data_IF_328168888597
#
_entry.id   IF_328168888597
#
_cell.length_a   1.000
_cell.length_b   1.000
_cell.length_c   1.000
_cell.angle_alpha   90.00
_cell.angle_beta   90.00
_cell.angle_gamma   90.00
#
_symmetry.space_group_name_H-M   'P 1'
#
loop_
_entity.id
_entity.type
_entity.pdbx_description
1 polymer ?
#
# COMPACT_ATOMS: atom_id res chain seq x y z
N UNK A 1 8.70 74.30 -10.32
CA UNK A 1 8.18 73.42 -8.73
C UNK A 1 7.36 72.31 -8.87
N UNK A 2 7.67 71.09 -9.26
CA UNK A 2 7.81 70.04 -8.23
C UNK A 2 7.54 69.31 -7.95
N UNK A 3 6.42 67.92 -8.11
CA UNK A 3 6.59 66.97 -7.68
C UNK A 3 5.36 66.20 -7.13
N UNK A 4 4.14 65.43 -6.86
CA UNK A 4 5.06 63.76 -7.32
C UNK A 4 3.75 63.19 -7.90
N UNK A 5 4.28 62.10 -9.23
CA UNK A 5 3.31 60.85 -8.82
C UNK A 5 3.50 60.12 -8.22
N UNK A 6 2.85 59.90 -7.11
CA UNK A 6 2.45 58.64 -6.44
C UNK A 6 1.86 57.43 -7.16
N UNK A 7 2.49 57.04 -8.28
CA UNK A 7 2.50 55.69 -8.28
C UNK A 7 2.84 54.43 -6.88
N UNK A 8 1.76 54.01 -6.06
CA UNK A 8 2.02 53.02 -5.21
C UNK A 8 1.72 52.32 -6.33
N UNK A 9 2.48 51.37 -6.24
CA UNK A 9 2.86 50.15 -6.88
C UNK A 9 2.93 48.59 -6.12
N UNK A 10 1.79 48.38 -5.96
CA UNK A 10 1.70 47.78 -4.79
C UNK A 10 2.23 45.81 -5.34
N UNK A 11 3.24 45.31 -4.86
CA UNK A 11 3.97 44.62 -5.17
C UNK A 11 2.85 43.31 -4.15
N UNK A 12 2.11 42.93 -4.45
CA UNK A 12 1.77 41.71 -3.73
C UNK A 12 2.85 40.43 -4.31
N UNK A 13 3.55 40.39 -3.14
CA UNK A 13 4.70 39.40 -3.44
C UNK A 13 3.37 38.03 -3.17
N UNK A 14 3.28 36.88 -4.33
CA UNK A 14 2.01 35.54 -3.49
C UNK A 14 3.61 34.72 -2.87
N UNK A 15 2.80 34.41 -1.57
CA UNK A 15 3.66 33.40 -0.54
C UNK A 15 3.26 32.67 -1.37
N UNK A 16 4.26 31.87 -2.10
CA UNK A 16 3.98 30.61 -2.48
C UNK A 16 4.09 29.23 -1.14
N UNK A 17 3.64 28.63 -0.43
CA UNK A 17 3.34 27.99 0.35
C UNK A 17 3.35 26.86 -0.15
N UNK A 18 4.80 26.06 0.29
CA UNK A 18 4.60 24.37 0.05
C UNK A 18 3.26 23.93 0.54
N UNK A 19 2.72 23.26 -0.74
CA UNK A 19 1.91 22.11 -0.24
C UNK A 19 2.82 21.00 0.13
N UNK A 20 2.47 20.52 1.08
CA UNK A 20 2.81 19.75 1.99
C UNK A 20 1.89 18.74 1.76
N UNK A 21 2.46 17.85 1.02
CA UNK A 21 2.15 16.23 0.25
C UNK A 21 1.19 15.55 1.37
N UNK A 22 0.15 15.56 2.03
CA UNK A 22 -0.47 14.73 3.06
C UNK A 22 -0.57 13.54 2.63
N UNK A 23 0.16 12.82 3.59
CA UNK A 23 0.21 11.11 3.36
C UNK A 23 -0.20 9.84 4.49
N UNK A 24 -1.59 10.09 4.50
CA UNK A 24 -2.50 9.95 5.93
C UNK A 24 -2.25 8.08 5.79
N UNK A 25 -2.22 7.40 4.63
CA UNK A 25 -1.90 5.95 5.14
C UNK A 25 -0.55 5.50 5.17
N UNK A 26 0.25 6.24 4.88
CA UNK A 26 1.95 6.41 5.63
C UNK A 26 1.96 6.42 6.97
N UNK A 27 1.17 7.57 7.27
CA UNK A 27 1.38 8.01 8.89
C UNK A 27 0.59 6.89 9.53
N UNK A 28 -0.52 6.24 9.36
CA UNK A 28 -1.59 5.26 10.04
C UNK A 28 -0.02 3.65 9.86
N UNK A 29 0.45 3.32 8.22
CA UNK A 29 1.37 2.53 8.79
C UNK A 29 2.22 2.53 9.53
N UNK A 30 2.85 3.97 9.51
CA UNK A 30 3.65 4.48 10.62
C UNK A 30 3.34 3.87 12.77
N UNK A 31 2.07 4.60 12.43
CA UNK A 31 1.56 4.24 13.82
C UNK A 31 0.94 2.91 13.84
N UNK A 32 0.77 1.69 12.86
CA UNK A 32 0.98 0.96 13.27
C UNK A 32 2.11 -0.04 13.85
N UNK A 33 3.63 0.57 12.94
CA UNK A 33 4.12 -0.12 13.06
C UNK A 33 5.10 0.24 14.50
N UNK A 34 5.02 1.55 15.04
CA UNK A 34 5.18 1.75 16.74
C UNK A 34 4.09 1.08 17.64
N UNK A 35 3.19 0.81 17.49
CA UNK A 35 2.33 -0.13 18.23
C UNK A 35 3.10 -1.52 18.30
N UNK A 36 3.27 -2.16 17.27
CA UNK A 36 3.96 -3.62 17.18
C UNK A 36 5.32 -3.31 17.74
N UNK A 37 6.33 -2.13 17.87
CA UNK A 37 7.30 -2.21 18.67
C UNK A 37 7.44 -2.28 20.20
N UNK A 38 5.89 -1.07 19.93
CA UNK A 38 5.41 -1.57 21.90
C UNK A 38 5.57 -3.06 22.52
N UNK A 39 4.39 -3.31 21.55
CA UNK A 39 4.53 -4.88 21.92
C UNK A 39 5.93 -5.83 21.72
N UNK A 40 6.26 -5.65 20.71
CA UNK A 40 7.43 -6.65 21.01
C UNK A 40 8.67 -6.32 22.22
N UNK A 41 8.72 -5.25 22.43
CA UNK A 41 9.28 -4.50 23.84
C UNK A 41 8.88 -5.11 25.12
N UNK A 42 7.60 -5.10 25.16
CA UNK A 42 6.86 -5.63 26.42
C UNK A 42 6.54 -6.72 26.19
N UNK A 43 6.98 -7.81 25.04
CA UNK A 43 7.48 -9.47 25.40
C UNK A 43 8.70 -9.77 25.32
N UNK A 44 9.75 -8.58 25.35
CA UNK A 44 11.13 -8.77 25.14
C UNK A 44 11.67 -9.14 24.01
N UNK A 45 10.94 -9.17 23.55
CA UNK A 45 11.51 -9.98 21.60
C UNK A 45 12.73 -8.81 20.95
N UNK A 46 13.73 -8.27 21.26
CA UNK A 46 14.30 -7.58 21.26
C UNK A 46 15.04 -7.72 19.70
N UNK A 47 14.50 -8.71 19.14
CA UNK A 47 15.28 -9.23 17.49
C UNK A 47 14.20 -8.47 16.65
N UNK A 48 12.80 -8.46 17.07
CA UNK A 48 11.80 -8.19 16.59
C UNK A 48 11.05 -6.80 16.48
N UNK A 49 12.03 -6.50 17.94
CA UNK A 49 12.09 -4.36 18.00
C UNK A 49 12.92 -3.93 16.54
N UNK A 50 14.18 -4.70 16.93
CA UNK A 50 15.21 -4.01 15.52
C UNK A 50 14.43 -4.13 13.95
N UNK A 51 14.01 -5.36 14.10
CA UNK A 51 13.32 -5.25 12.41
C UNK A 51 12.48 -4.38 12.04
N UNK A 52 11.30 -4.23 13.21
CA UNK A 52 10.56 -2.98 12.93
C UNK A 52 10.61 -1.95 13.40
N UNK A 53 11.62 -0.96 14.01
CA UNK A 53 12.45 0.05 13.77
C UNK A 53 13.01 0.16 12.65
N UNK A 54 13.70 -0.72 11.92
CA UNK A 54 14.20 -0.37 10.16
C UNK A 54 12.44 -0.39 9.28
N UNK A 55 12.16 -1.07 10.08
CA UNK A 55 10.54 -1.22 9.21
C UNK A 55 10.26 0.67 9.06
N UNK A 56 9.81 1.04 10.46
CA UNK A 56 9.59 2.44 10.47
C UNK A 56 10.53 3.34 10.58
N UNK A 57 11.79 3.04 10.31
CA UNK A 57 12.49 4.44 9.58
C UNK A 57 12.36 4.31 8.06
N UNK A 58 12.06 3.01 7.32
CA UNK A 58 12.16 3.18 5.87
C UNK A 58 10.23 3.41 5.43
N UNK A 59 9.64 3.89 6.07
CA UNK A 59 8.14 4.16 5.85
C UNK A 59 8.89 5.76 6.35
N UNK A 60 9.23 6.48 7.08
CA UNK A 60 9.41 7.06 7.72
C UNK A 60 9.85 8.37 6.20
N UNK A 61 10.82 7.72 5.33
CA UNK A 61 12.09 8.05 4.81
C UNK A 61 11.05 8.42 3.17
N UNK A 62 10.79 6.76 3.41
CA UNK A 62 10.43 6.69 1.32
C UNK A 62 8.90 6.37 1.08
N UNK A 63 8.36 6.28 1.94
CA UNK A 63 6.45 5.85 1.81
C UNK A 63 6.02 7.08 1.24
N UNK A 64 5.16 6.82 0.06
CA UNK A 64 4.09 7.78 -0.56
C UNK A 64 2.56 6.79 -0.57
N UNK A 65 1.84 7.83 -0.47
CA UNK A 65 0.32 7.04 -0.48
C UNK A 65 0.08 6.36 -2.03
N UNK A 66 0.66 7.38 -2.89
CA UNK A 66 0.21 6.54 -4.22
C UNK A 66 1.29 5.68 -4.37
N UNK A 67 2.52 5.95 -3.64
CA UNK A 67 3.63 4.61 -4.17
C UNK A 67 2.90 3.37 -3.36
N UNK A 68 2.26 3.51 -2.37
CA UNK A 68 1.34 2.60 -1.43
C UNK A 68 -0.10 1.86 -2.17
N UNK A 69 -0.74 2.63 -2.96
CA UNK A 69 -1.66 2.42 -3.41
C UNK A 69 -1.51 1.61 -5.26
N UNK A 70 0.17 2.15 -5.82
CA UNK A 70 0.26 1.23 -7.02
C UNK A 70 0.92 -0.08 -6.56
N UNK A 71 1.73 -0.29 -5.01
CA UNK A 71 2.29 -1.60 -4.75
C UNK A 71 0.73 -2.48 -4.99
N UNK A 72 0.09 -1.76 -3.98
CA UNK A 72 -1.29 -2.87 -4.09
C UNK A 72 -2.07 -3.45 -4.96
N UNK A 73 -2.39 -2.42 -5.84
CA UNK A 73 -2.50 -2.61 -7.43
C UNK A 73 -1.65 -3.46 -8.30
N UNK A 74 -0.23 -3.76 -7.76
CA UNK A 74 0.58 -4.57 -8.92
C UNK A 74 0.11 -6.17 -8.11
N UNK A 75 0.13 -5.95 -6.59
CA UNK A 75 0.08 -7.12 -6.20
C UNK A 75 -1.59 -8.14 -6.34
N UNK A 76 -2.60 -6.99 -6.73
CA UNK A 76 -4.09 -7.18 -7.04
C UNK A 76 -3.45 -8.44 -8.66
N UNK A 77 -3.09 -7.04 -9.39
CA UNK A 77 -2.85 -8.22 -10.79
C UNK A 77 -1.57 -9.21 -10.90
N UNK A 78 -0.64 -9.40 -9.94
CA UNK A 78 -0.21 -10.78 -10.01
C UNK A 78 -1.01 -11.91 -9.55
N UNK A 79 -2.04 -11.19 -8.23
CA UNK A 79 -2.69 -12.29 -7.95
C UNK A 79 -3.80 -12.77 -9.18
N UNK A 80 -4.49 -12.15 -10.10
CA UNK A 80 -5.65 -12.08 -10.93
C UNK A 80 -5.18 -13.21 -11.75
N UNK A 81 -3.15 -12.75 -12.29
CA UNK A 81 -2.58 -13.50 -12.97
C UNK A 81 -2.38 -15.31 -12.29
N UNK A 82 -2.12 -15.24 -11.21
CA UNK A 82 -2.15 -16.57 -10.03
C UNK A 82 -3.84 -17.43 -10.47
N UNK A 83 -4.58 -16.46 -10.37
CA UNK A 83 -6.14 -17.28 -10.64
C UNK A 83 -6.18 -18.10 -11.72
N UNK A 84 -5.58 -17.23 -13.38
CA UNK A 84 -5.95 -17.10 -14.52
C UNK A 84 -4.85 -18.90 -14.58
N UNK A 85 -3.88 -18.86 -14.07
CA UNK A 85 -2.68 -20.21 -14.20
C UNK A 85 -3.49 -21.41 -13.88
N UNK A 86 -3.70 -21.41 -12.15
CA UNK A 86 -4.69 -22.08 -11.38
C UNK A 86 -6.01 -22.67 -12.40
N UNK A 87 -6.56 -21.93 -13.16
CA UNK A 87 -8.19 -21.91 -14.20
C UNK A 87 -7.84 -22.50 -15.29
N UNK A 88 -6.16 -22.68 -15.65
CA UNK A 88 -5.77 -23.29 -16.80
C UNK A 88 -5.22 -24.46 -16.32
N UNK A 89 -4.71 -24.28 -15.52
CA UNK A 89 -4.57 -25.91 -14.85
C UNK A 89 -5.65 -26.34 -14.44
N UNK A 90 -6.56 -26.66 -13.97
CA UNK A 90 -7.66 -26.99 -13.60
C UNK A 90 -8.63 -27.81 -15.15
N UNK A 91 -8.23 -26.88 -16.54
CA UNK A 91 -8.36 -27.42 -17.50
C UNK A 91 -7.58 -28.39 -18.37
N UNK A 92 -6.43 -28.22 -17.63
CA UNK A 92 -5.73 -29.22 -18.41
C UNK A 92 -5.82 -30.68 -17.81
N UNK A 93 -5.76 -30.74 -16.85
CA UNK A 93 -6.46 -31.90 -15.18
C UNK A 93 -7.77 -32.51 -15.37
N UNK A 94 -8.66 -31.79 -15.60
CA UNK A 94 -9.89 -31.90 -16.21
C UNK A 94 -9.69 -33.29 -17.84
N UNK A 95 -8.61 -32.22 -18.58
CA UNK A 95 -8.45 -33.44 -19.78
C UNK A 95 -7.81 -34.48 -19.97
N UNK A 96 -6.82 -34.48 -18.53
CA UNK A 96 -6.16 -35.88 -18.40
C UNK A 96 -6.86 -36.80 -17.40
N UNK A 97 -7.98 -36.35 -17.07
CA UNK A 97 -8.58 -37.03 -16.23
C UNK A 97 -8.67 -37.12 -14.82
N UNK A 98 -7.42 -36.30 -14.18
CA UNK A 98 -7.01 -36.23 -13.01
C UNK A 98 -7.99 -35.56 -12.13
N UNK A 99 -9.16 -35.90 -11.69
CA UNK A 99 -9.65 -35.41 -10.82
C UNK A 99 -9.29 -35.00 -8.97
N UNK A 100 -8.50 -36.20 -8.91
CA UNK A 100 -7.91 -35.57 -7.08
C UNK A 100 -6.69 -34.76 -7.56
N UNK A 101 -6.32 -34.19 -8.52
CA UNK A 101 -5.67 -32.33 -8.87
C UNK A 101 -6.35 -31.71 -8.87
N UNK A 102 -7.56 -31.85 -9.82
CA UNK A 102 -8.84 -30.94 -9.70
C UNK A 102 -9.39 -30.16 -8.71
N UNK A 103 -9.49 -31.39 -7.36
CA UNK A 103 -9.93 -30.99 -6.37
C UNK A 103 -8.94 -30.40 -5.41
N UNK A 104 -7.71 -30.46 -5.65
CA UNK A 104 -6.42 -29.92 -4.95
C UNK A 104 -6.84 -28.40 -5.30
N UNK A 105 -6.71 -28.14 -6.42
CA UNK A 105 -6.61 -26.79 -7.37
C UNK A 105 -7.66 -26.03 -6.85
N UNK A 106 -9.08 -26.85 -7.20
CA UNK A 106 -9.98 -25.84 -6.84
C UNK A 106 -10.03 -25.10 -5.04
N UNK A 107 -9.29 -25.77 -4.05
CA UNK A 107 -9.08 -25.47 -2.95
C UNK A 107 -8.14 -24.61 -3.00
N UNK A 108 -6.53 -24.56 -3.94
CA UNK A 108 -6.22 -23.45 -4.01
C UNK A 108 -6.88 -22.21 -4.80
N UNK A 109 -7.79 -22.30 -5.65
CA UNK A 109 -8.08 -21.55 -6.33
C UNK A 109 -9.38 -20.14 -5.56
N UNK A 110 -9.82 -21.07 -4.23
CA UNK A 110 -10.81 -20.58 -3.11
C UNK A 110 -9.73 -19.97 -2.84
N UNK A 111 -8.76 -20.16 -2.08
CA UNK A 111 -7.66 -19.39 -1.46
C UNK A 111 -7.27 -18.30 -1.94
N UNK A 112 -6.97 -18.08 -3.18
CA UNK A 112 -6.54 -17.11 -4.59
C UNK A 112 -7.68 -16.23 -4.54
N UNK A 113 -8.38 -16.71 -4.71
CA UNK A 113 -10.23 -15.37 -4.75
C UNK A 113 -10.27 -14.68 -3.13
N UNK A 114 -10.21 -15.19 -2.29
CA UNK A 114 -10.19 -14.73 -0.71
C UNK A 114 -8.67 -13.73 -0.74
N UNK A 115 -7.82 -14.33 -0.95
CA UNK A 115 -6.75 -13.12 -1.02
C UNK A 115 -6.98 -12.29 -1.50
N UNK A 116 -7.69 -12.13 -3.45
CA UNK A 116 -7.60 -11.10 -4.06
C UNK A 116 -8.76 -9.93 -3.71
N UNK A 117 -10.12 -10.83 -2.90
CA UNK A 117 -10.53 -9.99 -1.63
C UNK A 117 -10.08 -8.69 -0.81
N UNK A 118 -9.57 -9.84 -0.39
CA UNK A 118 -8.62 -8.73 0.86
C UNK A 118 -7.89 -8.14 0.19
N UNK A 119 -6.97 -8.01 -0.53
CA UNK A 119 -6.45 -6.99 -1.60
C UNK A 119 -7.18 -5.92 -1.87
N UNK A 120 -8.09 -6.01 -2.73
CA UNK A 120 -9.12 -5.63 -2.95
C UNK A 120 -9.90 -4.29 -1.57
N UNK A 121 -10.10 -5.22 -0.72
CA UNK A 121 -10.90 -4.35 0.08
C UNK A 121 -9.59 -3.79 0.90
N UNK A 122 -8.20 -3.96 1.02
CA UNK A 122 -6.93 -3.18 1.23
C UNK A 122 -6.94 -1.96 0.47
N UNK A 123 -7.16 -2.14 -1.29
CA UNK A 123 -6.96 -1.15 -1.99
C UNK A 123 -7.44 -0.26 -1.83
N UNK A 124 -9.15 -0.30 -1.41
CA UNK A 124 -9.77 0.58 -1.63
C UNK A 124 -10.09 1.32 0.38
N UNK A 125 -9.66 0.65 1.21
CA UNK A 125 -9.28 1.47 1.90
C UNK A 125 -7.94 2.40 1.82
N UNK A 126 -7.43 2.09 1.08
CA UNK A 126 -5.87 2.91 1.16
C UNK A 126 -6.43 4.28 0.17
N UNK A 127 -7.34 4.31 -0.97
CA UNK A 127 -7.66 5.41 -1.45
C UNK A 127 -8.69 5.79 -0.86
N UNK A 128 -9.49 5.61 0.05
CA UNK A 128 -10.27 6.82 0.73
C UNK A 128 -10.06 7.43 1.93
N UNK A 129 -8.83 6.95 1.90
CA UNK A 129 -8.27 7.94 3.24
C UNK A 129 -7.82 9.04 2.52
#
# INVERSE_FOLDING_TARGET
>A
MATKHLAALLLMCGLVTPVMASNPACDQKASELERQIQYAREAGNNHRVAGLEKALSAVRKNCTDAGLIREKKHDIAEQEDDIDEILEDIREKESEGRYDKVKSLERKLERERAELEHLRQELSTLEKR
#
